data_IF_316712038031
#
_entry.id   IF_316712038031
#
_cell.length_a   1.000
_cell.length_b   1.000
_cell.length_c   1.000
_cell.angle_alpha   90.00
_cell.angle_beta   90.00
_cell.angle_gamma   90.00
#
_symmetry.space_group_name_H-M   'P 1'
#
loop_
_entity.id
_entity.type
_entity.pdbx_description
1 polymer ?
#
# COMPACT_ATOMS: atom_id res chain seq x y z
N UNK A 1 2.76 2.02 31.87
CA UNK A 1 3.57 2.31 30.16
C UNK A 1 2.30 1.42 29.88
N UNK A 2 1.56 2.08 28.64
CA UNK A 2 0.33 1.84 27.95
C UNK A 2 1.17 0.20 26.88
N UNK A 3 0.61 -0.41 26.90
CA UNK A 3 1.24 -1.53 25.52
C UNK A 3 0.89 -1.64 24.42
N UNK A 4 2.02 -1.56 23.38
CA UNK A 4 1.20 -1.22 21.79
C UNK A 4 1.51 -2.63 21.36
N UNK A 5 0.85 -3.14 20.77
CA UNK A 5 0.68 -4.45 20.36
C UNK A 5 0.74 -4.54 18.58
N UNK A 6 1.63 -5.28 18.65
CA UNK A 6 2.43 -4.83 17.09
C UNK A 6 2.41 -5.75 16.33
N UNK A 7 2.29 -6.14 14.82
CA UNK A 7 1.78 -6.86 14.60
C UNK A 7 2.83 -6.96 13.25
N UNK A 8 3.52 -7.87 12.72
CA UNK A 8 4.63 -8.64 11.70
C UNK A 8 3.98 -8.57 10.29
N UNK A 9 3.91 -7.99 9.33
CA UNK A 9 3.32 -8.57 7.95
C UNK A 9 4.37 -8.70 7.16
N UNK A 10 4.67 -10.15 6.30
CA UNK A 10 5.81 -10.65 5.40
C UNK A 10 4.79 -10.61 3.92
N UNK A 11 5.87 -10.70 3.11
CA UNK A 11 5.34 -11.29 1.26
C UNK A 11 6.55 -11.35 0.92
N UNK A 12 6.16 -12.10 0.18
CA UNK A 12 7.50 -12.91 -1.01
C UNK A 12 6.01 -13.28 -2.36
N UNK A 13 6.46 -12.68 -3.18
CA UNK A 13 6.27 -13.29 -4.59
C UNK A 13 6.96 -14.10 -4.83
N UNK A 14 6.54 -15.09 -6.05
CA UNK A 14 7.19 -15.81 -7.23
C UNK A 14 7.60 -15.77 -7.59
N UNK A 15 7.46 -14.84 -8.60
CA UNK A 15 8.76 -14.00 -9.60
C UNK A 15 9.98 -13.61 -9.05
N UNK A 16 10.02 -13.22 -7.44
CA UNK A 16 11.71 -13.02 -7.03
C UNK A 16 12.60 -13.86 -6.83
N UNK A 17 13.35 -14.15 -8.00
CA UNK A 17 14.08 -15.21 -8.47
C UNK A 17 15.32 -15.21 -7.83
N UNK A 18 16.40 -14.33 -7.89
CA UNK A 18 17.52 -14.23 -7.53
C UNK A 18 18.08 -13.24 -6.24
N UNK A 19 17.56 -12.60 -5.56
CA UNK A 19 18.30 -12.11 -3.95
C UNK A 19 17.40 -12.90 -2.71
N UNK A 20 18.42 -14.11 -3.07
CA UNK A 20 17.93 -14.90 -2.47
C UNK A 20 18.17 -15.05 -0.65
N UNK A 21 18.35 -14.28 -0.01
CA UNK A 21 19.13 -14.38 1.71
C UNK A 21 17.99 -12.82 2.45
N UNK A 22 17.70 -12.02 2.17
CA UNK A 22 17.30 -11.24 2.44
C UNK A 22 15.47 -10.96 2.34
N UNK A 23 14.77 -11.57 1.00
CA UNK A 23 13.55 -11.90 0.34
C UNK A 23 12.41 -13.14 1.34
N UNK A 24 13.42 -14.01 2.45
CA UNK A 24 12.40 -14.71 3.07
C UNK A 24 11.61 -14.06 3.63
N UNK A 25 10.31 -14.88 4.00
CA UNK A 25 9.45 -14.33 5.12
C UNK A 25 9.89 -14.77 6.47
N UNK A 26 10.81 -15.85 6.62
CA UNK A 26 11.60 -15.47 8.06
C UNK A 26 12.67 -14.69 8.03
N UNK A 27 13.40 -14.01 6.81
CA UNK A 27 14.17 -13.23 7.12
C UNK A 27 13.57 -11.69 7.33
N UNK A 28 12.41 -11.42 6.70
CA UNK A 28 11.30 -10.50 7.02
C UNK A 28 10.85 -10.36 8.33
N UNK A 29 10.01 -11.72 8.91
CA UNK A 29 9.76 -11.63 10.07
C UNK A 29 10.85 -10.98 10.96
N UNK A 30 12.01 -12.15 10.82
CA UNK A 30 13.27 -11.65 12.55
C UNK A 30 13.21 -10.30 11.99
N UNK A 31 13.82 -9.39 11.28
CA UNK A 31 14.12 -8.22 11.03
C UNK A 31 12.62 -7.51 11.39
N UNK A 32 11.57 -7.67 11.43
CA UNK A 32 10.49 -6.69 12.64
C UNK A 32 10.59 -7.43 13.33
N UNK A 33 10.61 -8.53 13.67
CA UNK A 33 10.77 -8.96 15.36
C UNK A 33 11.95 -8.07 15.90
N UNK A 34 13.11 -8.10 15.45
CA UNK A 34 14.27 -7.65 16.41
C UNK A 34 13.98 -6.04 16.48
N UNK A 35 13.15 -5.57 15.51
CA UNK A 35 12.87 -4.27 15.14
C UNK A 35 12.20 -3.52 16.63
N UNK A 36 11.08 -4.51 16.50
CA UNK A 36 9.96 -4.23 17.54
C UNK A 36 10.94 -4.37 18.98
N UNK A 37 11.75 -5.52 19.19
CA UNK A 37 12.67 -5.82 20.23
C UNK A 37 13.45 -4.36 20.79
N UNK A 38 13.70 -3.72 19.47
CA UNK A 38 14.90 -2.54 20.07
C UNK A 38 13.64 -1.31 20.64
N UNK A 39 12.02 -1.44 20.40
CA UNK A 39 11.40 -0.55 20.93
C UNK A 39 11.01 -1.13 22.43
N UNK A 40 11.01 -2.00 22.64
CA UNK A 40 10.82 -2.94 23.76
C UNK A 40 10.49 -1.61 25.38
N UNK A 41 11.69 -0.42 25.19
CA UNK A 41 11.48 0.74 26.17
C UNK A 41 10.43 1.56 25.78
N UNK A 42 9.64 1.28 24.94
CA UNK A 42 8.19 2.35 24.07
C UNK A 42 6.59 1.60 24.48
N UNK A 43 7.25 0.12 25.29
CA UNK A 43 5.83 -0.53 25.45
C UNK A 43 5.52 -1.63 24.31
N UNK A 44 6.34 -1.66 23.42
CA UNK A 44 6.12 -2.36 22.16
C UNK A 44 6.36 -3.75 22.44
N UNK A 45 5.14 -4.18 22.26
CA UNK A 45 5.27 -6.05 22.19
C UNK A 45 4.29 -6.94 21.05
N UNK A 46 5.07 -8.04 20.42
CA UNK A 46 5.00 -8.46 19.36
C UNK A 46 3.92 -9.32 19.64
N UNK A 47 2.79 -9.51 18.89
CA UNK A 47 1.69 -10.37 19.03
C UNK A 47 1.77 -11.66 18.20
N UNK A 48 1.34 -12.65 18.96
CA UNK A 48 1.56 -14.35 18.46
C UNK A 48 1.43 -14.72 17.12
N UNK A 49 0.44 -13.76 16.46
CA UNK A 49 -0.47 -13.92 15.10
C UNK A 49 0.63 -13.40 14.00
N UNK A 50 1.07 -14.83 13.12
CA UNK A 50 1.39 -14.13 11.73
C UNK A 50 1.14 -13.88 11.06
N UNK A 51 1.55 -12.64 10.20
CA UNK A 51 0.57 -12.59 8.60
C UNK A 51 1.41 -12.77 7.98
N UNK A 52 1.56 -13.58 6.98
CA UNK A 52 2.57 -14.35 5.65
C UNK A 52 2.01 -14.35 4.58
N UNK A 53 2.24 -13.72 3.77
CA UNK A 53 1.49 -13.77 2.31
C UNK A 53 3.15 -14.24 1.42
N UNK A 54 2.88 -15.71 1.35
CA UNK A 54 3.48 -16.25 0.06
C UNK A 54 3.56 -16.35 -0.73
N UNK A 55 3.63 -16.12 -1.74
CA UNK A 55 3.30 -16.32 -3.36
C UNK A 55 2.40 -15.38 -4.00
N UNK A 56 2.48 -14.11 -3.05
CA UNK A 56 1.63 -13.42 -3.75
C UNK A 56 2.18 -12.31 -4.39
N UNK A 57 2.00 -11.33 -5.63
CA UNK A 57 2.20 -10.22 -5.90
C UNK A 57 1.68 -8.87 -4.81
N UNK A 58 2.28 -7.94 -4.99
CA UNK A 58 2.74 -6.35 -4.18
C UNK A 58 1.07 -5.75 -4.76
N UNK A 59 1.01 -6.02 -5.82
CA UNK A 59 -0.29 -5.26 -6.62
C UNK A 59 -1.29 -5.56 -6.26
N UNK A 60 -1.76 -6.86 -5.60
CA UNK A 60 -3.24 -7.20 -5.25
C UNK A 60 -3.18 -7.10 -3.78
N UNK A 61 -4.01 -6.16 -3.39
CA UNK A 61 -4.64 -6.24 -1.87
C UNK A 61 -5.26 -7.36 -1.58
N UNK A 62 -6.04 -8.32 -2.49
CA UNK A 62 -7.29 -9.65 -1.84
C UNK A 62 -6.02 -10.66 -1.77
N UNK A 63 -5.19 -10.47 -0.40
CA UNK A 63 -4.65 -11.62 0.31
C UNK A 63 -4.54 -11.85 1.55
N UNK A 64 -4.96 -13.17 1.52
CA UNK A 64 -5.27 -14.25 2.66
C UNK A 64 -4.87 -13.43 3.97
N UNK A 65 -3.38 -12.87 3.86
CA UNK A 65 -3.32 -13.20 5.83
C UNK A 65 -3.29 -11.11 5.91
N UNK A 66 -3.05 -10.52 4.68
CA UNK A 66 -3.30 -8.89 4.73
C UNK A 66 -5.05 -8.43 4.58
N UNK A 67 -5.90 -9.49 4.43
CA UNK A 67 -7.41 -9.48 4.74
C UNK A 67 -7.83 -9.68 6.40
N UNK A 68 -7.05 -10.95 6.72
CA UNK A 68 -6.82 -11.34 7.68
C UNK A 68 -6.43 -9.88 8.97
N UNK A 69 -4.99 -9.62 8.49
CA UNK A 69 -4.32 -8.09 9.41
C UNK A 69 -5.42 -7.19 9.30
N UNK A 70 -6.20 -6.60 8.71
CA UNK A 70 -7.04 -5.75 8.40
C UNK A 70 -7.84 -6.12 8.92
N UNK A 71 -8.71 -6.93 9.27
CA UNK A 71 -9.80 -7.57 10.11
C UNK A 71 -9.50 -7.85 11.48
N UNK A 72 -8.29 -7.81 11.75
CA UNK A 72 -7.82 -7.62 13.30
C UNK A 72 -7.46 -6.47 13.64
N UNK A 73 -7.08 -5.67 12.60
CA UNK A 73 -7.22 -4.05 12.99
C UNK A 73 -8.41 -3.47 13.10
N UNK A 74 -9.50 -3.41 12.27
CA UNK A 74 -10.76 -3.32 12.68
C UNK A 74 -11.35 -3.77 13.61
N UNK A 75 -10.95 -4.62 14.09
CA UNK A 75 -11.38 -5.65 15.78
C UNK A 75 -10.61 -4.99 16.63
N UNK A 76 -9.67 -3.50 16.58
CA UNK A 76 -9.03 -3.35 17.69
C UNK A 76 -7.71 -3.87 18.43
N UNK A 77 -7.58 -4.78 17.64
CA UNK A 77 -6.93 -5.95 18.11
C UNK A 77 -5.13 -5.38 17.68
N UNK A 78 -4.89 -5.03 17.07
CA UNK A 78 -3.70 -4.56 17.05
C UNK A 78 -3.32 -2.81 16.86
N UNK A 79 -2.25 -1.96 17.47
CA UNK A 79 -1.67 -1.10 17.54
C UNK A 79 -0.96 -0.53 16.63
N UNK A 80 0.11 -1.59 15.89
CA UNK A 80 0.84 -1.25 15.05
C UNK A 80 1.11 -2.05 14.17
N UNK A 81 1.43 -2.05 12.97
CA UNK A 81 2.29 -2.77 11.93
C UNK A 81 3.42 -2.50 11.15
N UNK A 82 4.28 -3.39 11.51
CA UNK A 82 5.56 -3.57 11.02
C UNK A 82 5.85 -4.32 10.17
N UNK A 83 6.58 -3.62 8.77
CA UNK A 83 6.90 -4.47 7.60
C UNK A 83 8.20 -4.08 6.87
N UNK A 84 9.15 -5.24 6.58
CA UNK A 84 10.12 -5.20 6.07
C UNK A 84 10.42 -3.76 5.13
N UNK A 85 9.60 -3.62 4.43
CA UNK A 85 9.85 -2.32 3.30
C UNK A 85 8.02 -2.02 2.58
N UNK A 86 7.92 -0.70 2.38
CA UNK A 86 6.68 -0.58 2.17
C UNK A 86 6.35 -1.75 0.80
N UNK A 87 6.96 -1.98 0.03
CA UNK A 87 6.00 -2.64 -1.17
C UNK A 87 6.17 -4.08 -0.72
N UNK A 88 6.42 -4.23 0.27
CA UNK A 88 5.67 -5.62 0.93
C UNK A 88 4.20 -5.63 1.30
N UNK A 89 3.50 -4.56 2.16
CA UNK A 89 2.56 -4.07 1.91
C UNK A 89 1.67 -4.09 0.74
N UNK A 90 2.37 -2.84 -0.26
CA UNK A 90 1.65 -2.75 -1.72
C UNK A 90 2.63 -2.14 -2.51
N UNK A 91 2.41 -2.37 -3.76
CA UNK A 91 3.24 -1.50 -4.79
C UNK A 91 2.59 -0.35 -5.25
N UNK A 92 1.69 -0.41 -5.39
CA UNK A 92 0.38 0.32 -5.69
C UNK A 92 0.29 1.67 -4.67
N UNK A 93 0.54 2.82 -4.65
CA UNK A 93 0.50 4.02 -3.99
C UNK A 93 -0.96 4.57 -3.69
N UNK A 94 -1.58 3.85 -4.94
CA UNK A 94 -3.62 3.78 -4.56
C UNK A 94 -3.74 3.41 -3.52
N UNK A 95 -3.11 1.95 -3.53
CA UNK A 95 -3.94 1.12 -2.63
C UNK A 95 -3.50 1.22 -1.35
N UNK A 96 -2.33 1.81 -0.86
CA UNK A 96 -1.15 1.95 -0.10
C UNK A 96 -2.03 3.09 0.82
N UNK A 97 -2.89 4.60 0.06
CA UNK A 97 -3.78 5.06 0.56
C UNK A 97 -5.38 4.20 1.56
N UNK A 98 -5.30 3.66 0.42
CA UNK A 98 -6.92 3.07 1.09
C UNK A 98 -6.50 2.20 2.44
N UNK A 99 -5.49 1.96 2.38
CA UNK A 99 -4.50 0.87 3.70
C UNK A 99 -4.67 1.94 4.79
N UNK A 100 -4.04 2.96 4.40
CA UNK A 100 -3.60 4.31 5.69
C UNK A 100 -4.93 4.29 6.06
N UNK A 101 -5.95 4.93 5.15
CA UNK A 101 -7.46 5.14 5.62
C UNK A 101 -8.10 4.51 7.06
N UNK A 102 -8.01 3.31 6.41
CA UNK A 102 -8.34 1.79 7.53
C UNK A 102 -7.62 1.92 8.75
N UNK A 103 -6.13 2.11 8.87
CA UNK A 103 -5.08 2.30 9.78
C UNK A 103 -5.42 3.69 10.55
N UNK A 104 -5.54 4.65 10.04
CA UNK A 104 -6.15 5.58 10.65
C UNK A 104 -7.24 6.10 11.48
N UNK A 105 -8.43 5.35 10.52
CA UNK A 105 -9.57 5.26 11.04
C UNK A 105 -9.78 4.27 12.72
N UNK A 106 -8.53 3.54 12.62
CA UNK A 106 -8.75 2.78 13.67
C UNK A 106 -7.36 2.87 14.80
N UNK A 107 -7.02 4.14 14.14
CA UNK A 107 -5.73 4.80 15.34
C UNK A 107 -4.57 3.69 15.24
N UNK A 108 -4.37 2.89 14.21
CA UNK A 108 -3.20 1.74 14.32
C UNK A 108 -2.39 2.16 13.08
N UNK A 109 -0.73 2.07 13.92
CA UNK A 109 0.70 3.14 13.27
C UNK A 109 0.71 2.00 12.49
N UNK A 110 1.74 2.32 11.46
CA UNK A 110 2.89 2.07 10.60
C UNK A 110 4.06 1.66 10.12
N UNK A 111 4.74 0.87 10.29
CA UNK A 111 6.28 1.08 10.29
C UNK A 111 6.90 0.31 9.24
N UNK A 112 8.06 0.73 8.61
CA UNK A 112 8.98 0.02 7.29
C UNK A 112 10.38 -0.16 8.05
N UNK A 113 10.85 -1.25 8.29
CA UNK A 113 11.96 -1.42 9.36
C UNK A 113 13.01 -0.78 8.29
N UNK A 114 13.25 -1.25 7.08
CA UNK A 114 14.49 -0.65 6.33
C UNK A 114 14.45 0.75 6.05
N UNK A 115 13.02 1.46 5.72
CA UNK A 115 12.96 2.95 4.90
C UNK A 115 12.55 4.20 6.22
N UNK A 116 13.36 3.85 7.40
CA UNK A 116 12.61 4.18 8.82
C UNK A 116 11.42 4.76 8.64
N UNK A 117 10.41 4.33 8.04
CA UNK A 117 9.34 5.22 7.84
C UNK A 117 7.98 4.82 9.59
N UNK A 118 8.07 5.81 9.86
CA UNK A 118 7.22 5.44 11.16
C UNK A 118 5.89 6.35 11.37
N UNK A 119 4.95 5.86 11.25
CA UNK A 119 3.32 7.16 11.60
C UNK A 119 3.23 7.06 12.79
N UNK A 120 3.70 6.58 13.55
CA UNK A 120 3.86 6.55 14.95
C UNK A 120 4.41 8.48 15.49
N UNK A 121 5.06 9.04 14.85
CA UNK A 121 6.07 9.58 15.02
C UNK A 121 5.63 11.11 13.91
N UNK A 122 5.36 12.38 14.61
CA UNK A 122 4.45 13.47 13.51
C UNK A 122 5.64 13.81 12.45
N UNK A 123 7.07 13.41 12.64
CA UNK A 123 7.68 13.50 10.67
C UNK A 123 7.09 12.34 10.13
N UNK A 124 7.18 11.09 10.26
CA UNK A 124 6.73 10.30 9.32
C UNK A 124 5.00 9.99 9.15
N UNK A 125 4.26 10.33 10.02
CA UNK A 125 2.88 11.74 9.51
C UNK A 125 3.00 12.50 8.62
N UNK A 126 3.95 13.28 8.72
CA UNK A 126 4.07 14.32 7.38
C UNK A 126 4.43 13.98 6.43
N UNK A 127 5.50 12.77 6.36
CA UNK A 127 5.98 12.15 5.58
C UNK A 127 4.48 11.54 4.60
N UNK A 128 3.54 10.76 5.34
CA UNK A 128 2.98 9.84 5.14
C UNK A 128 2.03 10.61 3.94
N UNK A 129 1.67 11.76 4.54
CA UNK A 129 0.80 12.56 3.78
C UNK A 129 0.99 13.53 2.69
N UNK A 130 2.31 14.05 2.76
CA UNK A 130 3.26 14.12 1.61
C UNK A 130 2.73 13.04 0.26
N UNK A 131 3.37 11.90 0.77
CA UNK A 131 3.06 10.67 -0.06
C UNK A 131 1.63 10.27 -0.79
N UNK A 132 0.82 10.22 0.28
CA UNK A 132 -0.71 10.71 -0.06
C UNK A 132 -0.87 11.79 -1.18
N UNK A 133 -0.28 12.80 -1.00
CA UNK A 133 -0.76 13.56 -1.75
C UNK A 133 -0.13 13.54 -3.20
N UNK A 134 1.09 13.29 -2.86
CA UNK A 134 2.05 12.94 -4.55
C UNK A 134 0.85 12.10 -5.44
N UNK A 135 0.28 10.55 -4.45
CA UNK A 135 -1.22 9.52 -4.81
C UNK A 135 -1.95 10.15 -5.73
N UNK A 136 -2.68 11.03 -4.81
CA UNK A 136 -4.00 11.68 -5.49
C UNK A 136 -3.40 12.19 -6.58
N UNK A 137 -2.29 13.95 -6.72
CA UNK A 137 -1.67 14.41 -8.18
C UNK A 137 -1.59 13.21 -9.12
N UNK A 138 -1.17 12.33 -8.89
CA UNK A 138 -0.72 11.41 -10.14
C UNK A 138 -1.98 10.69 -10.64
N UNK A 139 -2.88 10.74 -9.52
CA UNK A 139 -4.78 9.62 -10.29
C UNK A 139 -5.61 11.12 -10.85
N UNK A 140 -5.00 12.38 -10.81
CA UNK A 140 -6.06 13.59 -11.33
C UNK A 140 -5.28 13.82 -12.16
N UNK A 141 -4.03 13.49 -12.56
CA UNK A 141 -3.01 13.79 -14.00
C UNK A 141 -3.39 12.81 -14.71
N UNK A 142 -3.35 11.45 -14.38
CA UNK A 142 -4.22 10.74 -15.06
C UNK A 142 -5.62 10.83 -15.96
N UNK A 143 -6.86 11.03 -14.97
CA UNK A 143 -7.57 11.14 -14.96
C UNK A 143 -7.77 12.32 -16.20
N UNK A 144 -7.01 13.35 -16.03
CA UNK A 144 -7.29 14.56 -17.02
C UNK A 144 -6.57 13.85 -18.52
N UNK A 145 -5.55 13.59 -18.38
CA UNK A 145 -5.09 12.38 -19.69
C UNK A 145 -5.94 11.33 -20.49
N UNK A 146 -7.10 10.67 -19.80
CA UNK A 146 -7.94 10.12 -20.31
C UNK A 146 -9.14 10.36 -20.60
N UNK A 147 -9.63 11.63 -20.04
CA UNK A 147 -10.46 12.65 -20.35
C UNK A 147 -10.09 13.32 -21.76
N UNK A 148 -9.00 14.02 -21.82
CA UNK A 148 -8.43 14.33 -23.02
C UNK A 148 -8.50 13.31 -24.12
N UNK A 149 -8.02 12.12 -24.37
CA UNK A 149 -8.01 11.48 -25.19
C UNK A 149 -9.37 10.92 -25.34
N UNK A 150 -10.32 10.75 -24.46
CA UNK A 150 -11.70 10.64 -24.81
C UNK A 150 -12.31 11.55 -25.74
N UNK A 151 -12.15 12.93 -25.21
CA UNK A 151 -12.68 14.45 -25.98
C UNK A 151 -11.62 14.58 -27.70
N UNK A 152 -10.81 14.10 -27.43
CA UNK A 152 -10.05 13.71 -29.18
C UNK A 152 -10.65 12.99 -29.57
N UNK A 153 -10.84 11.94 -29.40
CA UNK A 153 -11.65 10.50 -30.08
C UNK A 153 -12.81 10.89 -30.68
N UNK A 154 -13.87 11.16 -29.43
CA UNK A 154 -15.01 11.96 -30.20
C UNK A 154 -15.16 13.16 -31.49
N UNK A 155 -14.19 13.87 -31.00
CA UNK A 155 -14.47 14.93 -32.24
C UNK A 155 -13.62 14.62 -33.31
N UNK A 156 -12.87 13.41 -33.59
CA UNK A 156 -12.63 12.15 -34.68
C UNK A 156 -13.84 11.38 -35.54
N UNK A 157 -14.44 11.31 -34.36
CA UNK A 157 -15.18 10.52 -35.26
C UNK A 157 -16.84 11.66 -35.51
N UNK A 158 -16.90 12.78 -34.89
CA UNK A 158 -18.01 13.65 -35.47
C UNK A 158 -17.58 13.98 -36.91
N UNK A 159 -16.19 14.04 -37.06
CA UNK A 159 -15.01 14.65 -38.20
C UNK A 159 -15.84 13.59 -39.44
N UNK A 160 -15.73 12.17 -38.97
CA UNK A 160 -16.81 11.71 -40.33
C UNK A 160 -17.42 11.79 -40.55
N UNK A 161 -18.50 11.63 -39.65
CA UNK A 161 -19.91 11.82 -40.32
C UNK A 161 -20.55 13.05 -40.67
N UNK A 162 -20.13 14.16 -40.77
CA UNK A 162 -19.78 15.58 -41.50
C UNK A 162 -19.16 15.31 -42.80
N UNK A 163 -18.18 14.29 -43.08
CA UNK A 163 -17.42 14.58 -44.19
C UNK A 163 -18.51 13.42 -45.01
N UNK A 164 -19.13 12.39 -44.96
CA UNK A 164 -20.10 11.52 -45.46
C UNK A 164 -21.40 12.18 -46.18
N UNK A 165 -21.26 13.72 -45.35
CA UNK A 165 -23.11 14.05 -45.69
C UNK A 165 -22.58 15.07 -46.85
N UNK A 166 -21.74 15.17 -47.43
CA UNK A 166 -21.59 16.23 -48.49
C UNK A 166 -21.51 15.56 -49.77
N UNK A 167 -21.16 14.20 -49.93
CA UNK A 167 -21.56 13.92 -51.07
C UNK A 167 -22.58 13.03 -51.67
N UNK A 168 -23.43 13.44 -51.37
CA UNK A 168 -25.15 13.69 -51.87
C UNK A 168 -25.90 14.65 -51.76
N UNK A 169 -25.29 15.55 -53.23
CA UNK A 169 -26.75 16.25 -54.17
C UNK A 169 -26.17 15.76 -55.57
N UNK A 170 -27.47 15.84 -56.19
CA UNK A 170 -27.34 15.47 -57.37
C UNK A 170 -27.12 17.06 -58.22
#
# INVERSE_FOLDING_TARGET
>A
MQKVRCAIYTRKSTDEGLEKEFNSLEAQYEAGLNYIKSQVYKGWEVIPERYDDGGYSGGNINRPALQKLLDDVRKDKIDMIVVYKIDRLTRSLTDFSKLVDVFDAHQCSFVSVTQNFNTYDSMGRLTLNMLLSFAQFEREVDAERIRDKVAASRKKECGWEDACRLDIMP
#
